data_IF_657662208794
#
_entry.id   IF_657662208794
#
_cell.length_a   1.000
_cell.length_b   1.000
_cell.length_c   1.000
_cell.angle_alpha   90.00
_cell.angle_beta   90.00
_cell.angle_gamma   90.00
#
_symmetry.space_group_name_H-M   'P 1'
#
loop_
_entity.id
_entity.type
_entity.pdbx_description
1 polymer ?
#
# COMPACT_ATOMS: atom_id res chain seq x y z
N UNK A 1 -7.86 -0.48 -2.32
CA UNK A 1 -6.21 -0.56 -2.01
C UNK A 1 -5.02 -0.71 -2.91
N UNK A 2 -5.60 -1.50 -3.91
CA UNK A 2 -4.59 -1.54 -5.40
C UNK A 2 -4.18 -0.67 -6.20
N UNK A 3 -5.24 0.65 -6.03
CA UNK A 3 -5.55 1.79 -6.34
C UNK A 3 -4.87 2.97 -6.11
N UNK A 4 -4.75 2.49 -4.85
CA UNK A 4 -3.87 3.59 -4.26
C UNK A 4 -1.95 3.36 -4.38
N UNK A 5 -2.09 2.16 -4.94
CA UNK A 5 -0.49 1.70 -5.15
C UNK A 5 0.01 2.16 -6.09
N UNK A 6 -1.19 1.86 -7.44
CA UNK A 6 -0.72 1.91 -8.78
C UNK A 6 -1.01 3.20 -9.41
N UNK A 7 -1.65 3.57 -8.89
CA UNK A 7 -2.71 5.25 -9.48
C UNK A 7 -1.93 6.14 -8.53
N UNK A 8 -1.70 6.13 -7.19
CA UNK A 8 -1.50 7.32 -6.44
C UNK A 8 -2.53 7.88 -6.20
N UNK A 9 -3.46 7.26 -5.76
CA UNK A 9 -4.94 8.05 -5.92
C UNK A 9 -6.19 7.23 -4.83
N UNK A 10 -6.85 7.28 -4.16
CA UNK A 10 -8.06 7.12 -3.15
C UNK A 10 -9.54 7.95 -3.54
N UNK A 11 -10.82 7.46 -3.49
CA UNK A 11 -11.70 7.75 -3.77
C UNK A 11 -11.92 8.57 -1.98
N UNK A 12 -12.89 9.53 -1.42
CA UNK A 12 -13.26 10.02 -0.19
C UNK A 12 -14.40 9.89 0.21
N UNK A 13 -14.71 9.94 1.25
CA UNK A 13 -16.09 9.48 1.62
C UNK A 13 -16.89 10.40 1.08
N UNK A 14 -16.79 11.90 0.68
CA UNK A 14 -17.16 12.71 -0.37
C UNK A 14 -17.06 12.51 -1.77
N UNK A 15 -17.28 11.27 -2.12
CA UNK A 15 -16.58 11.50 -3.56
C UNK A 15 -15.74 12.08 -4.74
N UNK A 16 -14.84 12.45 -3.60
CA UNK A 16 -13.65 13.12 -4.61
C UNK A 16 -12.40 12.34 -4.55
N UNK A 17 -11.93 12.15 -6.04
CA UNK A 17 -10.37 11.48 -6.02
C UNK A 17 -9.36 12.46 -5.37
N UNK A 18 -8.49 11.65 -4.21
CA UNK A 18 -7.45 12.37 -3.66
C UNK A 18 -6.11 11.91 -4.20
N UNK A 19 -4.95 12.92 -4.34
CA UNK A 19 -3.78 12.47 -4.92
C UNK A 19 -3.04 12.29 -3.15
N UNK A 20 -2.51 10.70 -3.56
CA UNK A 20 -1.60 10.10 -2.46
C UNK A 20 -0.25 9.50 -2.91
N UNK A 21 0.92 9.70 -2.06
CA UNK A 21 1.98 9.03 -1.92
C UNK A 21 1.98 7.73 -1.53
N UNK A 22 1.89 6.36 -2.27
CA UNK A 22 1.44 5.28 -1.22
C UNK A 22 2.83 4.23 -1.51
N UNK A 23 3.93 4.61 -0.40
CA UNK A 23 5.15 3.50 -0.36
C UNK A 23 5.27 2.76 0.33
N UNK A 24 4.25 2.97 1.21
CA UNK A 24 3.68 1.70 2.61
C UNK A 24 2.51 1.69 3.00
N UNK A 25 1.77 0.40 2.72
CA UNK A 25 0.68 0.44 3.76
C UNK A 25 0.44 -0.61 4.72
N UNK A 26 0.03 0.45 5.55
CA UNK A 26 -0.26 -0.25 7.57
C UNK A 26 -1.41 -1.10 7.39
N UNK A 27 -1.14 -2.35 7.97
CA UNK A 27 -2.05 -3.36 8.27
C UNK A 27 -2.41 -3.46 9.41
N UNK A 28 -2.83 -4.34 9.73
CA UNK A 28 -3.35 -4.85 11.56
C UNK A 28 -3.39 -5.89 11.69
N UNK A 29 -2.96 -6.57 12.91
CA UNK A 29 -2.88 -7.92 12.95
C UNK A 29 -3.75 -8.40 14.49
N UNK A 30 -4.03 -7.53 14.93
CA UNK A 30 -4.92 -7.78 16.19
C UNK A 30 -6.52 -8.33 16.09
N UNK A 31 -7.07 -8.67 14.87
CA UNK A 31 -8.02 -9.44 14.64
C UNK A 31 -8.19 -10.62 14.82
N UNK A 32 -9.16 -11.65 14.93
CA UNK A 32 -9.33 -13.17 14.07
C UNK A 32 -9.28 -13.26 13.08
N UNK A 33 -9.71 -12.60 11.84
CA UNK A 33 -8.79 -12.66 10.47
C UNK A 33 -8.18 -11.93 10.01
N UNK A 34 -6.89 -11.46 10.57
CA UNK A 34 -6.26 -10.43 10.46
C UNK A 34 -4.94 -11.16 9.57
N UNK A 35 -4.23 -12.17 9.67
CA UNK A 35 -3.64 -13.15 9.17
C UNK A 35 -4.51 -13.78 7.47
N UNK A 36 -5.64 -13.83 7.48
CA UNK A 36 -6.36 -14.11 6.11
C UNK A 36 -6.41 -13.19 5.39
N UNK A 37 -6.65 -11.64 5.79
CA UNK A 37 -6.66 -10.53 5.60
C UNK A 37 -5.17 -9.97 5.03
N UNK A 38 -4.16 -9.95 5.94
CA UNK A 38 -2.79 -9.66 5.32
C UNK A 38 -2.03 -10.91 4.16
N UNK A 39 -2.64 -11.87 4.01
CA UNK A 39 -2.38 -12.93 2.99
C UNK A 39 -3.50 -12.27 1.53
N UNK A 40 -4.10 -12.32 1.43
CA UNK A 40 -5.33 -11.77 0.96
C UNK A 40 -4.88 -10.33 0.11
N UNK A 41 -4.44 -9.12 1.30
CA UNK A 41 -3.59 -8.44 0.49
C UNK A 41 -2.29 -8.57 -0.36
N UNK A 42 -1.58 -8.98 0.50
CA UNK A 42 -0.14 -10.10 -0.40
C UNK A 42 -0.44 -10.49 -1.63
N UNK A 43 -1.60 -11.45 -2.13
CA UNK A 43 -1.80 -11.76 -2.94
C UNK A 43 -2.14 -11.28 -4.18
N UNK A 44 -3.71 -10.31 -3.59
CA UNK A 44 -3.79 -9.39 -4.60
C UNK A 44 -2.68 -8.23 -5.37
N UNK A 45 -1.98 -7.96 -4.42
CA UNK A 45 -0.53 -7.03 -4.93
C UNK A 45 0.20 -7.46 -6.13
N UNK A 46 0.63 -9.02 -5.79
CA UNK A 46 1.14 -9.27 -6.50
C UNK A 46 0.73 -10.38 -8.06
N UNK A 47 -1.04 -10.67 -7.77
CA UNK A 47 -1.56 -10.49 -9.16
C UNK A 47 -1.21 -9.14 -9.32
N UNK A 48 -1.56 -8.31 -9.10
CA UNK A 48 -1.66 -6.59 -9.75
C UNK A 48 -0.54 -6.45 -10.07
N UNK A 49 0.66 -7.46 -9.86
CA UNK A 49 1.87 -7.29 -10.74
C UNK A 49 3.03 -6.25 -9.78
N UNK A 50 2.58 -6.00 -7.97
CA UNK A 50 3.15 -5.18 -7.73
C UNK A 50 4.15 -6.15 -6.51
N UNK A 51 5.74 -5.78 -6.76
CA UNK A 51 6.63 -6.53 -5.39
C UNK A 51 6.79 -5.78 -4.30
N UNK A 52 6.10 -6.55 -3.43
CA UNK A 52 6.29 -6.60 -1.90
C UNK A 52 7.74 -6.16 -1.63
N UNK A 53 8.30 -5.55 -0.84
CA UNK A 53 9.67 -5.52 -0.23
C UNK A 53 10.00 -4.74 0.86
N UNK A 54 10.63 -4.34 2.15
CA UNK A 54 10.68 -4.01 3.00
C UNK A 54 11.30 -2.75 2.09
N UNK A 55 10.41 -1.29 3.06
CA UNK A 55 10.66 0.14 2.62
C UNK A 55 12.28 -0.09 2.97
N UNK A 56 13.17 0.41 1.89
CA UNK A 56 14.76 0.77 2.07
C UNK A 56 14.85 1.84 3.09
N UNK A 57 16.36 2.34 3.60
CA UNK A 57 16.57 3.36 3.99
C UNK A 57 16.31 4.13 2.41
N UNK A 58 14.96 5.45 2.73
CA UNK A 58 14.68 6.32 2.17
C UNK A 58 16.24 7.22 1.99
N UNK A 59 17.51 7.18 1.20
CA UNK A 59 18.11 8.18 0.99
C UNK A 59 17.79 9.46 0.11
N UNK A 60 17.21 10.18 0.45
CA UNK A 60 16.72 11.79 0.01
C UNK A 60 18.04 11.92 -0.54
N UNK A 61 17.93 12.43 -2.37
CA UNK A 61 18.88 12.35 -3.28
C UNK A 61 19.99 14.03 -2.59
N UNK A 62 20.71 14.10 -1.68
CA UNK A 62 21.68 14.64 -0.80
C UNK A 62 22.53 13.74 -0.69
N UNK A 63 23.01 13.16 -1.23
CA UNK A 63 24.07 12.23 -0.91
C UNK A 63 25.79 13.32 -1.27
N UNK A 64 25.86 14.00 -0.75
CA UNK A 64 27.01 14.04 0.01
C UNK A 64 27.12 13.18 1.30
#
# INVERSE_FOLDING_TARGET
MIRMVRQGKVMSCQLAEVEIQADTVCIHGDGEHALDFARTIREALEQAGVTVRAPGRIVDGSGV
#
